data_IF_585862455785
#
_entry.id   IF_585862455785
#
_cell.length_a   1.000
_cell.length_b   1.000
_cell.length_c   1.000
_cell.angle_alpha   90.00
_cell.angle_beta   90.00
_cell.angle_gamma   90.00
#
_symmetry.space_group_name_H-M   'P 1'
#
loop_
_entity.id
_entity.type
_entity.pdbx_description
1 polymer ?
#
# COMPACT_ATOMS: atom_id res chain seq x y z
N UNK A 1 -70.24 -21.48 7.85
CA UNK A 1 -69.46 -22.21 6.66
C UNK A 1 -68.89 -21.68 6.01
N UNK A 2 -67.46 -21.91 6.13
CA UNK A 2 -65.86 -21.08 5.75
C UNK A 2 -66.13 -21.79 4.48
N UNK A 3 -66.13 -20.94 2.58
CA UNK A 3 -66.22 -21.50 2.06
C UNK A 3 -64.43 -20.74 1.41
N UNK A 4 -63.63 -21.54 1.00
CA UNK A 4 -62.44 -20.99 0.47
C UNK A 4 -62.18 -21.43 -0.40
N UNK A 5 -61.69 -19.95 -1.34
CA UNK A 5 -61.63 -20.64 -2.44
C UNK A 5 -59.65 -20.26 -2.86
N UNK A 6 -59.50 -21.06 -3.98
CA UNK A 6 -57.56 -20.96 -4.60
C UNK A 6 -57.96 -20.69 -5.67
N UNK A 7 -56.63 -19.78 -6.22
CA UNK A 7 -56.39 -19.13 -7.59
C UNK A 7 -55.77 -19.14 -7.42
N UNK A 8 -54.89 -19.62 -8.76
CA UNK A 8 -53.53 -20.14 -9.39
C UNK A 8 -53.34 -19.32 -10.63
N UNK A 9 -52.34 -18.89 -11.15
CA UNK A 9 -52.01 -18.54 -12.24
C UNK A 9 -50.94 -19.58 -12.90
N UNK A 10 -51.50 -20.09 -13.99
CA UNK A 10 -50.54 -20.57 -15.15
C UNK A 10 -49.65 -20.32 -16.38
N UNK A 11 -48.44 -20.79 -15.59
CA UNK A 11 -47.68 -19.65 -16.23
C UNK A 11 -46.92 -20.71 -17.35
N UNK A 12 -46.69 -20.19 -19.04
CA UNK A 12 -46.20 -21.01 -19.95
C UNK A 12 -45.46 -21.85 -20.08
N UNK A 13 -45.58 -22.86 -20.47
CA UNK A 13 -44.49 -24.15 -20.41
C UNK A 13 -43.19 -23.34 -20.57
N UNK A 14 -41.39 -23.90 -19.52
CA UNK A 14 -40.43 -23.23 -20.11
C UNK A 14 -40.44 -21.92 -19.02
N UNK A 15 -41.64 -21.20 -18.84
CA UNK A 15 -41.33 -19.86 -18.73
C UNK A 15 -40.53 -19.87 -17.19
N UNK A 16 -41.01 -20.33 -16.35
CA UNK A 16 -40.89 -20.58 -14.75
C UNK A 16 -38.92 -21.08 -15.42
N UNK A 17 -38.80 -22.05 -15.34
CA UNK A 17 -37.15 -22.52 -15.60
C UNK A 17 -36.14 -21.41 -16.42
N UNK A 18 -36.59 -20.81 -17.08
CA UNK A 18 -36.10 -19.54 -18.09
C UNK A 18 -35.89 -18.68 -17.03
N UNK A 19 -37.19 -18.31 -15.65
CA UNK A 19 -36.68 -17.23 -15.06
C UNK A 19 -35.86 -17.54 -13.45
N UNK A 20 -36.14 -18.58 -13.63
CA UNK A 20 -34.92 -19.59 -12.59
C UNK A 20 -33.41 -19.83 -13.18
N UNK A 21 -33.21 -19.97 -14.31
CA UNK A 21 -31.78 -19.60 -14.76
C UNK A 21 -31.17 -18.34 -14.64
N UNK A 22 -32.21 -17.20 -15.55
CA UNK A 22 -32.01 -15.81 -15.73
C UNK A 22 -31.54 -15.36 -13.64
N UNK A 23 -32.44 -15.49 -13.01
CA UNK A 23 -31.78 -14.89 -11.24
C UNK A 23 -30.71 -15.63 -11.00
N UNK A 24 -30.78 -17.43 -10.84
CA UNK A 24 -29.01 -18.27 -10.97
C UNK A 24 -27.90 -17.22 -11.53
N UNK A 25 -27.94 -17.00 -12.94
CA UNK A 25 -27.16 -16.28 -13.80
C UNK A 25 -26.98 -14.66 -12.91
N UNK A 26 -27.92 -13.94 -12.37
CA UNK A 26 -27.89 -12.70 -11.64
C UNK A 26 -26.93 -12.92 -10.68
N UNK A 27 -27.36 -13.96 -10.20
CA UNK A 27 -27.01 -14.48 -8.66
C UNK A 27 -24.94 -14.17 -8.66
N UNK A 28 -24.97 -15.04 -9.56
CA UNK A 28 -23.70 -15.58 -9.80
C UNK A 28 -22.63 -13.96 -10.36
N UNK A 29 -23.82 -13.49 -11.23
CA UNK A 29 -22.69 -12.20 -11.47
C UNK A 29 -22.57 -11.01 -10.33
N UNK A 30 -23.62 -11.07 -9.12
CA UNK A 30 -23.41 -10.65 -7.93
C UNK A 30 -22.40 -10.96 -7.04
N UNK A 31 -22.09 -12.57 -7.00
CA UNK A 31 -20.81 -13.12 -6.25
C UNK A 31 -19.77 -12.51 -7.00
N UNK A 32 -19.67 -12.75 -8.28
CA UNK A 32 -18.37 -12.24 -8.58
C UNK A 32 -17.85 -11.12 -8.26
N UNK A 33 -18.94 -9.73 -9.07
CA UNK A 33 -18.41 -8.76 -8.49
C UNK A 33 -18.41 -8.47 -6.98
N UNK A 34 -18.91 -9.23 -5.86
CA UNK A 34 -18.58 -8.93 -4.25
C UNK A 34 -17.22 -9.54 -4.23
N UNK A 35 -16.67 -10.46 -5.06
CA UNK A 35 -15.39 -11.22 -4.70
C UNK A 35 -14.14 -10.69 -5.48
N UNK A 36 -14.82 -9.37 -6.73
CA UNK A 36 -13.85 -8.54 -7.30
C UNK A 36 -13.68 -6.95 -6.31
N UNK A 37 -14.58 -6.90 -5.41
CA UNK A 37 -14.86 -5.58 -4.68
C UNK A 37 -13.58 -5.86 -3.43
N UNK A 38 -13.85 -7.17 -2.92
CA UNK A 38 -13.02 -7.89 -1.99
C UNK A 38 -11.61 -7.47 -2.28
N UNK A 39 -11.37 -8.28 -3.48
CA UNK A 39 -9.94 -8.23 -3.59
C UNK A 39 -9.33 -6.85 -3.98
N UNK A 40 -10.13 -5.92 -4.52
CA UNK A 40 -9.81 -4.30 -5.09
C UNK A 40 -9.42 -3.98 -3.53
N UNK A 41 -10.53 -4.43 -2.18
CA UNK A 41 -10.40 -3.59 -1.28
C UNK A 41 -8.51 -4.42 0.07
N UNK A 42 -8.31 -5.54 -0.67
CA UNK A 42 -7.20 -5.85 -0.02
C UNK A 42 -5.78 -6.11 -1.00
N UNK A 43 -5.96 -5.39 -2.52
CA UNK A 43 -4.76 -4.95 -3.29
C UNK A 43 -4.89 -3.09 -2.40
N UNK A 44 -5.89 -2.90 -2.41
CA UNK A 44 -5.54 -1.04 -1.47
C UNK A 44 -4.63 -1.22 -0.19
N UNK A 45 -5.07 -2.68 0.43
CA UNK A 45 -4.37 -2.10 1.82
C UNK A 45 -2.93 -2.38 1.75
N UNK A 46 -2.67 -4.25 0.91
CA UNK A 46 -1.35 -4.28 0.60
C UNK A 46 -0.33 -3.13 0.02
N UNK A 47 -0.78 -2.46 -1.02
CA UNK A 47 -0.26 -1.38 -2.14
C UNK A 47 -0.28 -0.79 -0.14
N UNK A 48 -1.16 0.28 0.24
CA UNK A 48 -0.70 1.35 1.19
C UNK A 48 0.01 0.71 2.50
N UNK A 49 0.43 -0.49 3.01
CA UNK A 49 1.27 -1.12 3.70
C UNK A 49 2.53 -1.07 3.19
N UNK A 50 2.73 -1.46 1.75
CA UNK A 50 3.57 -1.63 1.16
C UNK A 50 4.51 -0.10 1.16
N UNK A 51 3.66 1.06 0.87
CA UNK A 51 4.06 2.02 0.61
C UNK A 51 4.78 2.47 1.82
N UNK A 52 4.24 2.27 3.05
CA UNK A 52 4.05 2.90 4.47
C UNK A 52 5.45 2.24 4.70
N UNK A 53 5.98 0.96 4.61
CA UNK A 53 7.09 0.25 4.77
C UNK A 53 8.13 0.69 3.88
N UNK A 54 7.80 1.03 3.04
CA UNK A 54 8.54 1.86 2.08
C UNK A 54 9.55 3.20 2.40
N UNK A 55 8.41 4.19 2.99
CA UNK A 55 8.62 5.75 3.14
C UNK A 55 9.82 5.17 4.42
N UNK A 56 9.30 4.32 5.26
CA UNK A 56 9.92 4.23 6.54
C UNK A 56 11.38 3.92 6.59
N UNK A 57 11.96 2.68 5.22
CA UNK A 57 12.92 2.50 4.56
C UNK A 57 13.75 3.74 4.22
N UNK A 58 13.12 4.34 3.37
CA UNK A 58 13.81 5.41 2.91
C UNK A 58 14.12 6.28 3.96
N UNK A 59 13.49 6.96 5.21
CA UNK A 59 13.94 7.75 6.68
C UNK A 59 14.55 6.99 7.22
N UNK A 60 14.78 6.02 7.24
CA UNK A 60 16.11 4.82 7.87
C UNK A 60 17.11 5.42 7.16
N UNK A 61 17.11 4.64 5.72
CA UNK A 61 18.35 5.02 4.89
C UNK A 61 19.04 6.64 4.89
N UNK A 62 17.89 7.88 4.63
CA UNK A 62 18.38 9.15 4.74
C UNK A 62 18.76 9.72 6.03
N UNK A 63 18.47 8.99 7.36
CA UNK A 63 18.87 9.09 9.16
C UNK A 63 20.53 8.68 8.77
N UNK A 64 20.30 7.78 8.32
CA UNK A 64 21.95 7.04 8.09
C UNK A 64 22.85 7.72 7.08
N UNK A 65 22.48 7.85 6.52
CA UNK A 65 23.31 9.34 5.54
C UNK A 65 23.38 10.41 5.83
N UNK A 66 22.66 10.98 6.60
CA UNK A 66 22.91 12.31 7.54
C UNK A 66 24.04 12.18 8.79
N UNK A 67 24.01 11.02 9.38
CA UNK A 67 24.50 10.67 10.36
C UNK A 67 26.13 10.73 9.99
N UNK A 68 26.11 10.08 8.83
CA UNK A 68 27.76 9.60 7.71
C UNK A 68 28.25 11.34 7.59
N UNK A 69 27.29 12.12 7.21
CA UNK A 69 27.41 13.51 6.48
C UNK A 69 28.02 14.63 7.78
N UNK A 70 27.02 14.15 9.36
CA UNK A 70 27.63 15.13 10.23
C UNK A 70 29.43 14.31 10.66
N UNK A 71 29.33 13.13 10.35
CA UNK A 71 30.82 12.79 10.79
C UNK A 71 31.89 13.00 10.06
N UNK A 72 31.40 12.99 8.23
CA UNK A 72 32.51 13.43 7.65
C UNK A 72 32.82 15.69 8.14
N UNK A 73 31.58 15.79 8.41
CA UNK A 73 31.42 17.20 8.53
C UNK A 73 32.38 18.05 9.62
N UNK A 74 32.69 17.37 10.87
CA UNK A 74 33.48 17.10 11.65
C UNK A 74 35.00 16.68 11.60
N UNK A 75 35.03 15.95 11.12
CA UNK A 75 36.54 15.47 10.70
C UNK A 75 37.12 16.67 9.56
N UNK A 76 36.82 17.40 8.59
CA UNK A 76 37.09 18.32 7.66
C UNK A 76 36.99 19.39 8.40
N UNK A 77 36.29 20.01 9.11
CA UNK A 77 36.29 21.21 10.13
C UNK A 77 37.05 20.91 10.93
N UNK A 78 37.43 19.36 11.56
CA UNK A 78 39.23 19.63 12.75
C UNK A 78 40.08 19.87 11.36
N UNK A 79 40.36 19.38 10.20
CA UNK A 79 41.47 19.61 9.37
C UNK A 79 41.96 21.21 9.18
N UNK A 80 40.78 22.03 9.20
CA UNK A 80 40.40 23.28 8.77
C UNK A 80 40.84 23.91 10.17
N UNK A 81 40.83 23.81 10.90
CA UNK A 81 41.26 24.59 12.38
C UNK A 81 42.96 24.47 12.22
N UNK A 82 43.26 23.41 11.98
CA UNK A 82 45.07 23.03 12.23
C UNK A 82 45.76 23.52 10.70
N UNK A 83 44.68 24.23 10.07
CA UNK A 83 45.68 25.17 8.90
C UNK A 83 45.29 24.65 7.77
N UNK A 84 45.04 23.23 7.79
CA UNK A 84 44.63 22.70 5.97
C UNK A 84 43.44 23.74 5.00
N UNK A 85 43.35 23.23 3.39
CA UNK A 85 42.70 23.53 3.03
C UNK A 85 41.04 22.74 2.79
N UNK A 86 40.00 23.15 3.76
CA UNK A 86 39.35 22.24 3.62
C UNK A 86 37.84 23.15 3.87
N UNK A 87 37.65 24.51 3.69
CA UNK A 87 36.15 25.74 3.80
C UNK A 87 35.85 25.18 2.29
N UNK A 88 36.20 24.66 1.04
CA UNK A 88 35.31 24.05 -0.14
C UNK A 88 34.48 22.74 0.43
N UNK A 89 35.39 22.27 1.14
CA UNK A 89 35.06 20.23 1.49
C UNK A 89 33.68 20.43 2.40
N UNK A 90 33.88 21.52 3.62
CA UNK A 90 32.98 22.00 4.70
C UNK A 90 31.38 22.72 3.80
N UNK A 91 31.28 23.54 2.91
CA UNK A 91 30.74 23.97 2.46
C UNK A 91 29.85 22.74 0.99
N UNK A 92 30.62 22.15 0.76
CA UNK A 92 30.04 20.91 -0.01
C UNK A 92 29.36 20.06 0.83
N UNK A 93 29.77 19.74 2.17
CA UNK A 93 29.19 18.82 3.19
C UNK A 93 27.61 19.41 3.49
N UNK A 94 27.54 20.90 3.86
CA UNK A 94 26.41 21.95 4.22
C UNK A 94 25.81 21.53 3.52
N UNK A 95 25.83 21.48 1.97
CA UNK A 95 24.88 21.94 0.93
C UNK A 95 24.32 20.33 0.82
N UNK A 96 25.43 19.06 1.14
CA UNK A 96 24.25 17.66 0.92
C UNK A 96 23.63 17.34 2.32
N UNK A 97 24.32 18.15 3.34
CA UNK A 97 23.14 17.92 4.79
C UNK A 97 22.04 18.69 4.21
N UNK A 98 21.97 19.39 3.80
CA UNK A 98 20.95 20.43 3.34
C UNK A 98 19.90 19.46 2.45
N UNK A 99 20.61 19.11 1.85
CA UNK A 99 19.81 17.87 0.60
C UNK A 99 19.05 16.86 1.25
N UNK A 100 19.64 16.41 2.38
CA UNK A 100 19.09 15.43 2.89
C UNK A 100 18.05 15.68 4.25
N UNK A 101 17.98 16.25 4.48
CA UNK A 101 17.23 17.43 5.65
C UNK A 101 15.69 17.74 4.44
N UNK A 102 15.95 18.14 3.11
CA UNK A 102 15.07 18.48 2.98
C UNK A 102 14.00 17.04 2.00
N UNK A 103 15.29 15.78 2.03
CA UNK A 103 15.02 14.33 1.15
C UNK A 103 13.62 13.95 2.65
N UNK A 104 14.14 14.09 4.03
CA UNK A 104 13.36 13.98 5.27
C UNK A 104 12.49 13.95 5.62
N UNK A 105 12.11 15.84 4.99
CA UNK A 105 10.46 16.24 5.08
C UNK A 105 10.06 16.15 4.43
N UNK A 106 10.29 15.44 3.04
CA UNK A 106 9.42 15.28 2.07
C UNK A 106 8.80 13.93 2.29
N UNK A 107 9.65 12.59 2.51
CA UNK A 107 9.86 11.49 3.60
C UNK A 107 8.56 11.32 4.47
N UNK A 108 8.84 12.69 5.24
CA UNK A 108 7.75 12.68 6.59
C UNK A 108 6.41 12.84 5.81
N UNK A 109 6.01 13.65 5.08
CA UNK A 109 4.94 13.70 4.15
C UNK A 109 4.47 12.29 3.46
N UNK A 110 5.55 11.77 3.14
CA UNK A 110 5.42 10.60 2.25
C UNK A 110 4.69 9.72 3.10
N UNK A 111 5.33 9.46 4.51
CA UNK A 111 4.39 8.52 5.98
C UNK A 111 3.30 9.25 5.63
N UNK A 112 3.25 10.15 6.05
CA UNK A 112 1.78 10.88 6.62
C UNK A 112 0.54 10.36 5.42
N UNK A 113 0.69 10.49 4.36
CA UNK A 113 -0.19 10.40 3.21
C UNK A 113 -0.39 8.80 2.70
N UNK A 114 0.55 8.19 3.37
CA UNK A 114 0.68 6.80 3.54
C UNK A 114 -0.62 5.52 4.65
N UNK A 115 0.15 6.36 5.69
CA UNK A 115 -0.44 6.40 6.82
C UNK A 115 -2.25 7.06 6.83
N UNK A 116 -2.20 8.18 6.16
CA UNK A 116 -3.84 8.31 6.40
C UNK A 116 -4.31 6.97 5.25
N UNK A 117 -3.89 6.57 3.90
CA UNK A 117 -4.46 6.09 3.24
C UNK A 117 -4.98 4.58 4.10
N UNK A 118 -3.96 4.03 4.42
CA UNK A 118 -3.45 2.55 5.37
C UNK A 118 -4.70 2.98 6.26
N UNK A 119 -5.00 4.01 7.25
CA UNK A 119 -5.98 4.32 8.23
C UNK A 119 -7.44 4.30 7.30
N UNK A 120 -7.40 5.10 6.51
CA UNK A 120 -8.81 4.81 5.63
C UNK A 120 -9.30 3.24 5.51
N UNK A 121 -8.59 2.69 4.41
CA UNK A 121 -9.00 0.94 4.42
C UNK A 121 -9.21 0.57 5.60
N UNK A 122 -8.77 0.16 6.94
CA UNK A 122 -8.99 0.08 8.01
C UNK A 122 -10.05 0.73 8.90
N UNK A 123 -10.98 1.29 8.27
CA UNK A 123 -11.69 2.31 8.61
C UNK A 123 -11.63 2.98 9.87
N UNK A 124 -10.31 3.59 10.08
CA UNK A 124 -9.80 4.33 11.56
C UNK A 124 -9.39 6.26 11.25
N UNK A 125 -9.51 6.68 11.62
CA UNK A 125 -9.24 8.08 11.55
C UNK A 125 -8.11 8.58 10.63
N UNK A 126 -7.98 9.45 9.63
CA UNK A 126 -6.38 9.39 8.97
C UNK A 126 -5.27 9.89 9.11
N UNK A 127 -5.43 10.48 10.54
CA UNK A 127 -4.05 10.78 11.54
C UNK A 127 -4.03 9.88 12.71
N UNK A 128 -4.57 8.26 12.61
CA UNK A 128 -4.41 8.03 13.93
C UNK A 128 -3.34 7.05 14.06
N UNK A 129 -2.55 7.28 14.75
CA UNK A 129 -1.15 6.73 14.99
C UNK A 129 -1.16 5.63 14.56
N UNK A 130 0.10 4.91 13.67
CA UNK A 130 0.45 3.53 13.36
C UNK A 130 1.92 3.73 14.13
N UNK A 131 2.44 2.42 14.36
CA UNK A 131 3.99 1.83 14.74
C UNK A 131 4.45 2.35 13.14
N UNK A 132 5.92 2.43 13.73
CA UNK A 132 6.98 1.76 12.57
C UNK A 132 6.82 0.31 12.20
N UNK A 133 6.79 0.40 10.68
CA UNK A 133 6.76 -1.28 10.29
C UNK A 133 7.99 -1.55 10.74
N UNK A 134 8.03 -2.99 10.98
CA UNK A 134 9.11 -3.87 11.77
C UNK A 134 10.14 -3.66 9.96
N UNK A 135 11.14 -4.37 10.04
CA UNK A 135 12.18 -4.71 9.16
C UNK A 135 11.69 -6.08 8.97
N UNK A 136 11.36 -6.17 8.22
CA UNK A 136 11.18 -7.74 7.02
C UNK A 136 11.60 -7.67 6.27
N UNK A 137 12.79 -8.98 5.88
CA UNK A 137 13.30 -8.78 4.54
C UNK A 137 12.14 -8.94 3.46
N UNK A 138 12.18 -9.10 1.86
CA UNK A 138 11.33 -8.60 1.45
C UNK A 138 11.19 -10.37 0.50
N UNK A 139 10.00 -10.64 0.33
CA UNK A 139 9.56 -11.77 0.17
C UNK A 139 9.68 -12.34 -1.57
N UNK A 140 10.90 -12.70 -1.20
CA UNK A 140 10.99 -13.67 -2.61
C UNK A 140 10.17 -14.79 -3.07
N UNK A 141 8.85 -14.88 -3.50
CA UNK A 141 8.43 -15.55 -4.51
C UNK A 141 9.10 -15.97 -5.33
N UNK A 142 9.72 -17.16 -5.29
CA UNK A 142 9.90 -17.84 -6.50
C UNK A 142 8.82 -18.54 -7.85
N UNK A 143 7.75 -18.22 -8.29
CA UNK A 143 7.21 -18.68 -9.11
C UNK A 143 7.20 -18.32 -10.48
N UNK A 144 7.01 -19.71 -11.36
CA UNK A 144 7.31 -19.27 -12.55
C UNK A 144 5.79 -18.17 -13.31
N UNK A 145 6.51 -17.87 -14.70
CA UNK A 145 5.48 -17.00 -15.15
C UNK A 145 4.17 -18.20 -15.99
N UNK A 146 4.52 -19.22 -16.53
CA UNK A 146 3.56 -20.62 -16.80
C UNK A 146 2.65 -20.67 -15.47
N UNK A 147 3.03 -20.81 -13.98
CA UNK A 147 2.66 -20.95 -13.11
C UNK A 147 1.61 -20.21 -12.63
N UNK A 148 1.79 -18.48 -12.64
CA UNK A 148 1.42 -17.41 -12.48
C UNK A 148 -0.15 -17.34 -13.45
N UNK A 149 0.31 -17.80 -14.79
CA UNK A 149 -1.13 -17.53 -15.59
C UNK A 149 -1.82 -19.20 -15.31
N UNK A 150 -1.56 -20.35 -15.26
CA UNK A 150 -2.63 -21.35 -14.84
C UNK A 150 -3.09 -20.99 -13.42
N UNK A 151 -2.36 -19.75 -12.98
CA UNK A 151 -3.49 -19.44 -11.51
C UNK A 151 -4.30 -18.70 -11.69
N UNK A 152 -4.01 -18.22 -12.62
CA UNK A 152 -4.82 -16.26 -12.82
C UNK A 152 -5.85 -16.69 -13.81
N UNK A 153 -5.75 -18.15 -14.46
CA UNK A 153 -7.06 -18.77 -15.52
C UNK A 153 -7.85 -19.97 -14.41
N UNK A 154 -7.07 -20.23 -13.50
CA UNK A 154 -8.37 -20.80 -12.28
C UNK A 154 -9.27 -20.12 -11.51
N UNK A 155 -8.87 -19.08 -11.23
CA UNK A 155 -9.38 -17.76 -10.20
C UNK A 155 -10.52 -16.92 -10.83
#
# INVERSE_FOLDING_TARGET
MYMVELRQRFPAAGSLDARARAMAEEAQAMLAELSSEERIVAERAANAFADYVQAFAEKRLQERQLALLARMGQAVRARYTTGGSGLAEAARIDVEVTKAQRALARIGGDIARSRATLNAVLRRPPGAALGEPRETPPETVRISVEDLIARAEAN
#
